data_IF_509688788782
#
_entry.id   IF_509688788782
#
_cell.length_a   1.000
_cell.length_b   1.000
_cell.length_c   1.000
_cell.angle_alpha   90.00
_cell.angle_beta   90.00
_cell.angle_gamma   90.00
#
_symmetry.space_group_name_H-M   'P 1'
#
loop_
_entity.id
_entity.type
_entity.pdbx_description
1 polymer ?
#
# COMPACT_ATOMS: atom_id res chain seq x y z
N UNK A 1 -4.51 -39.31 -12.40
CA UNK A 1 -5.96 -39.12 -11.76
C UNK A 1 -5.29 -38.51 -10.22
N UNK A 2 -5.09 -37.15 -9.83
CA UNK A 2 -4.28 -37.06 -8.53
C UNK A 2 -5.30 -36.39 -7.98
N UNK A 3 -5.61 -37.62 -7.05
CA UNK A 3 -6.53 -37.07 -5.45
C UNK A 3 -5.79 -35.50 -4.75
N UNK A 4 -5.53 -34.61 -5.39
CA UNK A 4 -5.31 -33.31 -4.47
C UNK A 4 -6.29 -32.98 -3.35
N UNK A 5 -6.20 -33.90 -2.18
CA UNK A 5 -6.79 -33.95 -1.03
C UNK A 5 -7.07 -32.10 -0.81
N UNK A 6 -8.03 -31.50 -0.49
CA UNK A 6 -8.17 -29.88 -0.16
C UNK A 6 -7.16 -30.06 1.27
N UNK A 7 -6.33 -29.86 1.08
CA UNK A 7 -5.52 -30.06 2.53
C UNK A 7 -6.00 -28.11 3.05
N UNK A 8 -6.67 -28.15 4.62
CA UNK A 8 -7.33 -27.19 5.09
C UNK A 8 -5.74 -26.56 5.65
N UNK A 9 -5.17 -25.64 6.10
CA UNK A 9 -4.30 -25.27 7.18
C UNK A 9 -4.97 -24.12 8.48
N UNK A 10 -4.30 -24.03 9.17
CA UNK A 10 -4.91 -23.48 10.55
C UNK A 10 -3.88 -21.82 10.52
N UNK A 11 -4.71 -20.86 10.66
CA UNK A 11 -4.01 -19.70 10.24
C UNK A 11 -4.12 -18.92 11.60
N UNK A 12 -3.35 -18.75 12.84
CA UNK A 12 -3.29 -17.77 14.07
C UNK A 12 -2.61 -16.83 13.76
N UNK A 13 -3.12 -15.45 14.27
CA UNK A 13 -2.84 -13.81 14.31
C UNK A 13 -3.35 -13.71 15.69
N UNK A 14 -2.60 -12.74 16.26
CA UNK A 14 -2.75 -12.17 17.06
C UNK A 14 -3.52 -10.46 16.95
N UNK A 15 -4.77 -10.50 17.30
CA UNK A 15 -5.40 -9.20 16.92
C UNK A 15 -5.76 -8.48 18.49
N UNK A 16 -6.54 -7.42 18.86
CA UNK A 16 -6.38 -6.66 20.26
C UNK A 16 -7.93 -7.16 20.54
N UNK A 17 -8.45 -6.99 21.33
CA UNK A 17 -9.80 -7.78 21.44
C UNK A 17 -10.81 -6.14 20.88
N UNK A 18 -10.23 -5.13 20.91
CA UNK A 18 -11.33 -4.14 20.18
C UNK A 18 -11.40 -3.85 18.52
N UNK A 19 -10.24 -4.18 17.85
CA UNK A 19 -10.23 -4.44 16.92
C UNK A 19 -11.08 -5.80 15.80
N UNK A 20 -10.50 -6.50 16.79
CA UNK A 20 -11.45 -7.77 16.90
C UNK A 20 -12.97 -7.41 16.41
N UNK A 21 -13.81 -7.00 17.35
CA UNK A 21 -15.11 -6.67 17.66
C UNK A 21 -15.39 -6.01 16.75
N UNK A 22 -14.82 -4.74 16.63
CA UNK A 22 -15.14 -3.84 15.09
C UNK A 22 -14.98 -4.66 14.06
N UNK A 23 -14.03 -5.13 13.46
CA UNK A 23 -14.10 -5.90 12.74
C UNK A 23 -14.96 -6.88 12.17
N UNK A 24 -15.77 -7.71 13.43
CA UNK A 24 -16.70 -8.68 13.39
C UNK A 24 -18.08 -7.80 13.16
N UNK A 25 -18.58 -6.91 13.32
CA UNK A 25 -19.67 -5.98 13.16
C UNK A 25 -19.92 -5.24 12.22
N UNK A 26 -18.30 -4.73 11.45
CA UNK A 26 -18.47 -4.38 9.78
C UNK A 26 -19.01 -5.70 8.95
N UNK A 27 -18.29 -6.79 9.05
CA UNK A 27 -18.07 -8.15 8.40
C UNK A 27 -19.43 -8.70 8.90
N UNK A 28 -20.62 -8.71 9.74
CA UNK A 28 -21.31 -8.88 10.01
C UNK A 28 -22.87 -8.61 9.07
N UNK A 29 -22.50 -6.75 9.30
CA UNK A 29 -24.01 -5.80 8.18
C UNK A 29 -23.53 -6.29 6.50
N UNK A 30 -22.06 -6.45 6.04
CA UNK A 30 -22.11 -7.28 5.25
C UNK A 30 -22.62 -8.67 4.91
N UNK A 31 -22.70 -9.24 6.15
CA UNK A 31 -23.57 -10.63 6.25
C UNK A 31 -22.07 -12.32 5.64
N UNK A 32 -21.12 -11.13 5.95
CA UNK A 32 -19.56 -12.14 5.79
C UNK A 32 -18.99 -12.71 6.77
N UNK A 33 -18.48 -14.27 6.94
CA UNK A 33 -17.74 -14.74 8.26
C UNK A 33 -16.19 -13.88 7.97
N UNK A 34 -15.81 -13.75 9.32
CA UNK A 34 -14.62 -13.27 9.84
C UNK A 34 -13.61 -14.37 8.80
N UNK A 35 -13.98 -15.88 8.87
CA UNK A 35 -12.84 -16.47 7.64
C UNK A 35 -13.10 -16.17 6.30
N UNK A 36 -14.22 -16.29 5.95
CA UNK A 36 -14.32 -15.60 4.64
C UNK A 36 -13.67 -14.45 4.47
N UNK A 37 -13.56 -13.26 5.18
CA UNK A 37 -12.93 -12.34 4.82
C UNK A 37 -11.39 -12.65 4.41
N UNK A 38 -10.87 -13.41 5.38
CA UNK A 38 -9.34 -13.58 5.45
C UNK A 38 -9.46 -14.55 3.98
N UNK A 39 -10.27 -15.33 3.86
CA UNK A 39 -9.67 -16.04 2.59
C UNK A 39 -10.08 -15.21 1.35
N UNK A 40 -10.60 -14.46 1.12
CA UNK A 40 -11.03 -13.22 0.09
C UNK A 40 -9.70 -12.52 0.40
N UNK A 41 -9.55 -11.67 1.73
CA UNK A 41 -7.79 -11.28 1.38
C UNK A 41 -6.82 -12.12 0.88
N UNK A 42 -6.70 -13.72 1.38
CA UNK A 42 -5.23 -14.56 0.97
C UNK A 42 -5.70 -14.75 -0.83
N UNK A 43 -7.27 -14.82 -1.41
CA UNK A 43 -6.90 -14.75 -2.98
C UNK A 43 -6.83 -13.73 -3.26
N UNK A 44 -7.10 -13.00 -3.05
CA UNK A 44 -6.46 -11.44 -3.90
C UNK A 44 -5.22 -11.02 -3.84
N UNK A 45 -4.53 -11.57 -2.48
CA UNK A 45 -2.89 -11.41 -2.71
C UNK A 45 -2.74 -12.32 -3.88
N UNK A 46 -3.13 -13.26 -3.77
CA UNK A 46 -1.88 -14.51 -4.53
C UNK A 46 -2.81 -14.52 -6.46
N UNK A 47 -4.34 -13.52 -6.76
CA UNK A 47 -4.65 -13.07 -8.02
C UNK A 47 -3.86 -12.29 -8.72
N UNK A 48 -3.65 -10.86 -7.35
CA UNK A 48 -2.78 -9.79 -7.51
C UNK A 48 -1.65 -9.74 -7.75
N UNK A 49 -0.76 -10.88 -6.70
CA UNK A 49 0.47 -10.82 -6.46
C UNK A 49 0.93 -9.48 -5.32
N UNK A 50 0.15 -9.02 -5.19
CA UNK A 50 0.17 -7.67 -4.24
C UNK A 50 -0.41 -7.37 -2.93
N UNK A 51 -0.67 -6.76 -1.96
CA UNK A 51 -1.31 -6.20 -1.03
C UNK A 51 -2.86 -5.57 -1.16
N UNK A 52 -3.17 -6.27 -1.18
CA UNK A 52 -5.28 -5.52 -1.26
C UNK A 52 -5.72 -3.83 -1.04
N UNK A 53 -5.00 -3.62 -0.95
CA UNK A 53 -4.93 -2.53 -0.19
C UNK A 53 -3.76 -1.29 -0.04
N UNK A 54 -3.81 -0.35 -0.70
CA UNK A 54 -2.55 0.72 -0.15
C UNK A 54 -1.60 0.93 0.85
N UNK A 55 -0.93 0.78 1.16
CA UNK A 55 0.29 0.55 2.50
C UNK A 55 0.71 2.07 2.25
N UNK A 56 -0.07 2.81 2.88
CA UNK A 56 0.76 4.68 3.14
C UNK A 56 1.81 3.94 4.22
N UNK A 57 2.99 4.20 3.47
CA UNK A 57 3.93 4.35 5.16
C UNK A 57 3.72 5.95 4.95
N UNK A 58 4.40 6.53 6.19
CA UNK A 58 4.78 7.28 6.54
C UNK A 58 6.24 8.47 5.76
N UNK A 59 6.74 7.67 5.11
CA UNK A 59 7.95 8.04 4.01
C UNK A 59 8.03 6.98 3.31
N UNK A 60 7.72 6.97 1.99
CA UNK A 60 8.53 6.69 0.89
C UNK A 60 8.72 7.60 -0.29
N UNK A 61 9.73 7.02 -1.11
CA UNK A 61 10.28 8.13 -2.35
C UNK A 61 9.06 8.05 -3.12
N UNK A 62 8.63 9.10 -3.80
CA UNK A 62 7.72 9.08 -5.28
C UNK A 62 8.12 8.15 -6.17
N UNK A 63 7.51 7.04 -6.18
CA UNK A 63 7.47 5.79 -7.42
C UNK A 63 6.32 6.59 -8.14
N UNK A 64 6.97 6.88 -9.08
CA UNK A 64 6.26 7.71 -10.50
C UNK A 64 5.36 6.71 -11.25
N UNK A 65 5.47 5.60 -11.21
CA UNK A 65 5.00 4.33 -12.01
C UNK A 65 3.68 3.99 -11.90
N UNK A 66 3.13 4.66 -10.06
CA UNK A 66 1.92 4.25 -9.68
C UNK A 66 1.56 5.70 -9.23
N UNK A 67 1.57 7.04 -9.80
CA UNK A 67 1.21 7.92 -10.03
C UNK A 67 0.02 8.23 -10.35
N UNK A 68 -1.51 8.71 -9.86
CA UNK A 68 -2.81 8.95 -10.82
C UNK A 68 -2.37 10.35 -12.00
N UNK A 69 -2.86 10.53 -13.08
CA UNK A 69 -2.66 11.86 -13.59
C UNK A 69 -2.88 12.41 -12.86
N UNK A 70 -4.08 13.14 -11.72
CA UNK A 70 -3.81 14.13 -10.59
C UNK A 70 -2.46 14.47 -9.84
N UNK A 71 -2.21 12.93 -9.20
CA UNK A 71 -1.26 13.10 -8.23
C UNK A 71 -0.07 13.58 -8.57
N UNK A 72 0.41 13.12 -10.08
CA UNK A 72 1.22 13.42 -11.12
C UNK A 72 1.62 15.01 -11.90
N UNK A 73 0.50 15.51 -12.01
CA UNK A 73 -0.05 16.76 -12.28
C UNK A 73 0.43 18.18 -11.06
N UNK A 74 -0.29 17.32 -9.83
CA UNK A 74 0.28 18.32 -8.56
C UNK A 74 1.89 18.12 -8.15
N UNK A 75 1.95 17.17 -8.60
CA UNK A 75 3.96 17.07 -7.86
C UNK A 75 4.35 18.07 -9.28
N UNK A 76 4.16 17.89 -10.62
CA UNK A 76 4.67 18.95 -11.65
C UNK A 76 4.90 20.36 -11.18
N UNK A 77 3.14 20.74 -10.62
CA UNK A 77 3.02 21.91 -10.38
C UNK A 77 3.73 22.59 -9.18
N UNK A 78 4.04 21.47 -8.01
CA UNK A 78 4.83 21.91 -6.90
C UNK A 78 6.33 22.39 -7.88
N UNK A 79 7.06 21.55 -8.56
CA UNK A 79 8.11 21.92 -9.07
C UNK A 79 8.18 23.00 -9.94
N UNK A 80 7.40 23.30 -10.58
CA UNK A 80 7.00 24.79 -11.62
C UNK A 80 6.92 25.81 -10.29
N UNK A 81 6.46 25.78 -9.23
CA UNK A 81 6.12 26.71 -8.18
C UNK A 81 7.45 26.61 -7.51
N UNK A 82 8.26 25.79 -7.24
CA UNK A 82 9.96 25.93 -6.69
C UNK A 82 10.76 26.73 -7.65
N UNK A 83 10.66 26.15 -9.19
CA UNK A 83 11.17 27.12 -10.09
C UNK A 83 11.54 28.37 -10.34
N UNK A 84 9.35 28.92 -10.10
CA UNK A 84 9.51 30.52 -10.14
C UNK A 84 10.00 31.31 -8.78
N UNK A 85 10.09 30.25 -7.75
CA UNK A 85 10.55 30.47 -6.49
C UNK A 85 12.31 31.02 -6.45
N UNK A 86 12.51 30.01 -7.18
CA UNK A 86 14.13 30.25 -7.76
C UNK A 86 14.57 28.67 -6.32
N UNK A 87 14.17 28.46 -5.98
CA UNK A 87 14.15 27.25 -4.72
C UNK A 87 14.77 25.96 -5.99
N UNK A 88 16.06 26.12 -7.04
CA UNK A 88 16.55 25.48 -7.73
C UNK A 88 18.01 24.91 -7.17
N UNK A 89 18.39 23.87 -7.28
CA UNK A 89 20.07 23.54 -7.22
C UNK A 89 20.26 23.05 -8.61
N UNK A 90 21.34 24.10 -8.60
CA UNK A 90 22.65 23.51 -10.03
C UNK A 90 22.84 22.00 -9.59
N UNK A 91 23.10 21.41 -10.96
CA UNK A 91 23.52 19.78 -11.19
C UNK A 91 24.86 19.66 -10.37
N UNK A 92 26.10 20.47 -9.96
CA UNK A 92 26.98 20.53 -9.22
C UNK A 92 26.67 20.69 -7.98
N UNK A 93 25.49 21.79 -7.19
CA UNK A 93 25.18 21.56 -5.92
C UNK A 93 24.56 20.69 -5.41
N UNK A 94 23.23 19.57 -6.37
CA UNK A 94 22.86 18.35 -5.82
C UNK A 94 23.73 17.58 -5.97
N UNK A 95 24.68 17.28 -6.76
CA UNK A 95 26.18 16.36 -6.72
C UNK A 95 27.06 16.46 -5.23
N UNK A 96 27.18 17.37 -4.71
CA UNK A 96 27.75 17.79 -3.58
C UNK A 96 26.93 17.36 -2.56
N UNK A 97 25.49 17.71 -2.38
CA UNK A 97 24.30 17.40 -1.65
C UNK A 97 24.30 15.67 -1.24
N UNK A 98 24.56 14.71 -2.14
CA UNK A 98 24.40 13.44 -2.14
C UNK A 98 25.65 12.78 -2.08
N UNK A 99 27.05 13.60 -2.59
CA UNK A 99 28.19 12.60 -2.28
C UNK A 99 28.89 13.11 -1.01
N UNK A 100 28.36 13.79 -0.09
CA UNK A 100 28.97 13.87 1.22
C UNK A 100 28.39 13.06 2.11
N UNK A 101 30.00 12.36 2.75
CA UNK A 101 29.73 11.15 3.54
C UNK A 101 28.95 11.05 4.71
#
# INVERSE_FOLDING_TARGET
>A
MQNTSKRTESIYARVTPELKRQAEEVLNQLQIPMTTAINMFLQQVVNTNEIPFKVKTARNPLDLSHLSKEEFNHEIQKGLDDIAAGRTYTAEEVKNMTLGE
#
